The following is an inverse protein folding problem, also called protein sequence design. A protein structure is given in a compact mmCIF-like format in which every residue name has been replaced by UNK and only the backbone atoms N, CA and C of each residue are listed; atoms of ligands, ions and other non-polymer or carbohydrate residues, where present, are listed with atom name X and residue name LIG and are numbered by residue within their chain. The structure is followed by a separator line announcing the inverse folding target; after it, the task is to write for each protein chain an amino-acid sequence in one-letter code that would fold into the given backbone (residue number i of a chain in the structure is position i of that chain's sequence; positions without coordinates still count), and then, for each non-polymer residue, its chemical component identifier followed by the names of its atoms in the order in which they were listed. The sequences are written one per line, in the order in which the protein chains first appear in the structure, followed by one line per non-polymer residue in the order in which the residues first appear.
data_IF_739730003929
#
_entry.id   IF_739730003929
#
_cell.length_a   1.000
_cell.length_b   1.000
_cell.length_c   1.000
_cell.angle_alpha   90.00
_cell.angle_beta   90.00
_cell.angle_gamma   90.00
#
_symmetry.space_group_name_H-M   'P 1'
#
loop_
_entity.id
_entity.type
_entity.pdbx_description
1 polymer ?
#
# COMPACT_ATOMS: atom_id res chain seq x y z
N UNK A 1 -37.51 39.45 -4.23
CA UNK A 1 -37.96 38.64 -5.50
C UNK A 1 -37.21 37.07 -5.01
N UNK A 2 -37.35 36.69 -3.85
CA UNK A 2 -38.64 35.72 -3.48
C UNK A 2 -38.79 34.58 -4.61
N UNK A 3 -38.63 33.22 -4.15
CA UNK A 3 -39.26 31.83 -3.57
C UNK A 3 -38.02 30.74 -3.22
N UNK A 4 -38.28 30.83 -2.10
CA UNK A 4 -38.08 29.07 -1.21
C UNK A 4 -39.31 28.27 -1.81
N UNK A 5 -38.98 26.84 -2.27
CA UNK A 5 -39.58 25.66 -2.89
C UNK A 5 -38.62 24.44 -2.34
N UNK A 6 -39.56 23.83 -1.16
CA UNK A 6 -38.94 22.53 -0.21
C UNK A 6 -40.24 21.80 -1.11
N UNK A 7 -39.95 20.74 -1.69
CA UNK A 7 -41.19 19.51 -2.29
C UNK A 7 -40.53 18.56 -2.01
N UNK A 8 -41.19 17.78 -1.01
CA UNK A 8 -40.81 16.25 -0.40
C UNK A 8 -42.18 15.66 -1.26
N UNK A 9 -41.88 14.67 -2.53
CA UNK A 9 -42.57 13.66 -2.66
C UNK A 9 -42.48 12.48 -2.21
N UNK A 10 -43.40 11.87 -1.24
CA UNK A 10 -42.86 10.18 -0.73
C UNK A 10 -44.04 9.49 -1.71
N UNK A 11 -43.60 8.31 -1.89
CA UNK A 11 -44.20 6.73 -2.60
C UNK A 11 -45.00 7.16 -3.49
N UNK A 12 -45.05 6.17 -4.24
CA UNK A 12 -45.47 4.97 -4.83
C UNK A 12 -44.49 3.95 -5.34
N UNK A 13 -45.14 2.67 -4.32
CA UNK A 13 -44.80 1.04 -4.57
C UNK A 13 -45.76 0.33 -5.82
N UNK A 14 -45.01 0.18 -6.70
CA UNK A 14 -45.70 -0.43 -7.58
C UNK A 14 -45.92 -2.17 -7.17
N UNK A 15 -46.75 -2.66 -7.10
CA UNK A 15 -46.96 -4.46 -7.02
C UNK A 15 -45.76 -5.05 -8.01
N UNK A 16 -45.33 -5.79 -7.65
CA UNK A 16 -45.25 -6.69 -8.39
C UNK A 16 -45.74 -8.29 -8.60
N UNK A 17 -46.09 -8.91 -9.86
CA UNK A 17 -47.21 -9.88 -9.89
C UNK A 17 -46.43 -11.28 -9.44
N UNK A 18 -47.55 -12.57 -9.03
CA UNK A 18 -47.04 -13.57 -7.92
C UNK A 18 -46.13 -14.43 -9.61
N UNK A 19 -45.02 -15.07 -9.31
CA UNK A 19 -44.59 -16.14 -9.97
C UNK A 19 -45.17 -17.11 -9.73
N UNK A 20 -45.36 -18.40 -11.24
CA UNK A 20 -45.46 -19.25 -11.09
C UNK A 20 -44.46 -20.14 -9.82
N UNK A 21 -45.63 -21.20 -10.19
CA UNK A 21 -44.97 -22.54 -9.04
C UNK A 21 -43.83 -23.25 -9.70
N UNK A 22 -42.43 -24.06 -9.44
CA UNK A 22 -41.79 -24.36 -9.77
C UNK A 22 -42.16 -25.78 -9.56
N UNK A 23 -41.98 -26.65 -10.26
CA UNK A 23 -42.09 -28.25 -10.39
C UNK A 23 -41.04 -28.59 -9.10
N UNK A 24 -41.64 -29.26 -8.85
CA UNK A 24 -40.66 -30.29 -7.33
C UNK A 24 -39.71 -31.43 -8.37
N UNK A 25 -38.51 -30.74 -8.45
CA UNK A 25 -37.52 -31.77 -8.12
C UNK A 25 -37.28 -32.64 -7.29
N UNK A 26 -36.18 -33.76 -7.35
CA UNK A 26 -36.33 -35.34 -6.55
C UNK A 26 -35.29 -34.62 -5.61
N UNK A 27 -35.15 -34.82 -4.47
CA UNK A 27 -33.77 -34.73 -3.52
C UNK A 27 -32.62 -35.24 -4.65
N UNK A 28 -31.43 -34.42 -4.40
CA UNK A 28 -30.67 -35.14 -5.24
C UNK A 28 -29.21 -35.76 -3.83
N UNK A 29 -29.20 -36.81 -3.55
CA UNK A 29 -28.41 -37.74 -2.32
C UNK A 29 -27.10 -37.52 -2.71
N UNK A 30 -26.63 -36.27 -2.11
CA UNK A 30 -24.89 -36.19 -2.10
C UNK A 30 -24.85 -34.92 -1.38
N UNK A 31 -25.76 -35.12 -0.14
CA UNK A 31 -25.63 -33.93 1.33
C UNK A 31 -23.92 -34.48 1.80
N UNK A 32 -22.82 -33.98 1.09
CA UNK A 32 -21.56 -34.15 1.72
C UNK A 32 -21.55 -32.39 2.39
N UNK A 33 -21.61 -32.81 3.44
CA UNK A 33 -21.74 -31.50 4.12
C UNK A 33 -19.94 -30.75 4.68
N UNK A 34 -19.88 -30.42 3.39
CA UNK A 34 -18.71 -29.65 3.58
C UNK A 34 -18.92 -27.61 4.47
N UNK A 35 -18.54 -27.21 5.58
CA UNK A 35 -18.84 -26.01 6.21
C UNK A 35 -18.60 -24.82 5.20
N UNK A 36 -19.54 -24.15 5.29
CA UNK A 36 -19.63 -22.79 4.39
C UNK A 36 -18.38 -22.29 4.18
N UNK A 37 -17.96 -21.63 3.34
CA UNK A 37 -16.96 -21.06 3.00
C UNK A 37 -16.62 -19.95 4.58
N UNK A 38 -15.78 -19.23 4.74
CA UNK A 38 -15.72 -18.41 6.46
C UNK A 38 -16.23 -17.30 5.60
N UNK A 39 -17.74 -16.61 6.08
CA UNK A 39 -17.36 -15.15 5.54
C UNK A 39 -16.63 -14.26 5.63
N UNK A 40 -16.35 -13.12 4.22
CA UNK A 40 -15.59 -12.43 4.24
C UNK A 40 -15.67 -11.74 5.57
N UNK A 41 -14.20 -11.39 6.22
CA UNK A 41 -14.22 -10.56 7.76
C UNK A 41 -14.93 -9.31 7.81
N UNK A 42 -15.77 -9.13 8.16
CA UNK A 42 -16.36 -8.00 8.48
C UNK A 42 -15.53 -6.76 9.26
N UNK A 43 -15.93 -5.82 7.93
CA UNK A 43 -15.00 -5.16 8.10
C UNK A 43 -15.37 -4.12 9.22
N UNK A 44 -14.36 -4.09 10.59
CA UNK A 44 -15.12 -3.69 11.78
C UNK A 44 -15.63 -1.78 11.11
N UNK A 45 -16.64 -1.65 11.95
CA UNK A 45 -17.08 -0.31 11.77
C UNK A 45 -16.06 0.66 12.77
N UNK A 46 -15.30 0.64 12.73
CA UNK A 46 -13.87 1.49 13.69
C UNK A 46 -13.28 2.21 12.77
N UNK A 47 -13.07 1.71 11.60
CA UNK A 47 -12.06 2.57 10.63
C UNK A 47 -12.68 3.98 10.16
N UNK A 48 -12.00 5.28 10.42
CA UNK A 48 -12.52 6.51 10.17
C UNK A 48 -12.86 6.39 9.10
N UNK A 49 -14.27 7.46 8.31
CA UNK A 49 -14.73 7.68 7.13
C UNK A 49 -13.23 7.86 6.38
N UNK A 50 -13.07 7.23 4.95
CA UNK A 50 -12.15 7.79 4.22
C UNK A 50 -12.21 9.22 3.50
N UNK A 51 -11.53 10.26 3.99
CA UNK A 51 -11.48 11.45 4.01
C UNK A 51 -11.42 11.85 2.64
N UNK A 52 -12.30 12.51 1.83
CA UNK A 52 -12.29 13.11 0.99
C UNK A 52 -11.58 14.06 -0.26
N UNK A 53 -10.01 14.19 0.42
CA UNK A 53 -9.30 15.41 0.06
C UNK A 53 -9.89 15.61 -1.96
N UNK A 54 -9.98 17.12 -1.43
CA UNK A 54 -10.01 17.72 -3.00
C UNK A 54 -8.84 18.48 -2.84
N UNK A 55 -7.80 18.85 -3.95
CA UNK A 55 -6.83 19.15 -4.50
C UNK A 55 -6.74 20.17 -5.28
N UNK A 56 -6.70 21.57 -5.06
CA UNK A 56 -7.29 22.35 -6.03
C UNK A 56 -5.84 23.55 -6.46
N UNK A 57 -5.31 24.09 -7.41
CA UNK A 57 -4.74 25.03 -7.52
C UNK A 57 -5.00 26.37 -7.67
N UNK A 58 -4.29 27.17 -6.51
CA UNK A 58 -4.81 28.66 -6.36
C UNK A 58 -3.70 29.57 -6.93
N UNK A 59 -4.19 30.35 -7.67
CA UNK A 59 -2.79 31.50 -7.87
C UNK A 59 -2.39 32.34 -6.29
N UNK A 60 -1.15 32.21 -5.97
CA UNK A 60 -0.64 33.29 -5.25
C UNK A 60 -0.99 34.60 -5.44
N UNK A 61 -1.32 35.52 -4.39
CA UNK A 61 -1.76 36.46 -4.02
C UNK A 61 -2.79 36.83 -4.47
N UNK A 62 -3.85 35.92 -4.79
CA UNK A 62 -5.64 36.52 -4.56
C UNK A 62 -6.00 36.66 -3.70
N UNK A 63 -5.91 37.25 -2.96
CA UNK A 63 -6.42 37.60 -1.74
C UNK A 63 -7.00 36.38 -0.63
N UNK A 64 -6.54 35.58 -1.10
CA UNK A 64 -7.36 34.08 0.09
C UNK A 64 -6.62 34.01 1.28
N UNK A 65 -7.35 34.30 2.09
CA UNK A 65 -7.03 34.12 3.33
C UNK A 65 -5.99 33.10 4.37
N UNK A 66 -6.80 32.29 3.85
CA UNK A 66 -5.61 30.68 4.00
C UNK A 66 -4.71 30.43 2.90
N UNK A 67 -4.88 30.87 2.05
CA UNK A 67 -3.30 30.65 0.76
C UNK A 67 -2.23 31.51 0.96
N UNK A 68 -2.43 32.88 1.80
CA UNK A 68 -1.91 34.12 2.26
C UNK A 68 -0.88 33.54 3.29
N UNK A 69 -2.08 33.30 4.15
CA UNK A 69 -1.58 32.98 5.61
C UNK A 69 -0.60 31.77 5.27
N UNK A 70 -0.83 30.76 4.47
CA UNK A 70 0.39 29.58 4.65
C UNK A 70 1.45 30.29 3.78
N UNK A 71 1.72 30.87 3.00
CA UNK A 71 2.67 31.58 2.15
C UNK A 71 3.48 32.53 3.29
N UNK A 72 2.67 32.83 4.04
CA UNK A 72 3.04 34.07 5.31
C UNK A 72 4.39 33.22 6.13
N UNK A 73 3.36 32.03 7.01
CA UNK A 73 4.01 30.41 7.46
C UNK A 73 5.36 30.22 7.03
N UNK A 74 5.29 29.90 5.69
CA UNK A 74 6.36 29.34 4.76
C UNK A 74 7.44 30.48 4.88
N UNK A 75 7.16 31.39 4.87
CA UNK A 75 8.72 32.48 4.54
C UNK A 75 9.30 32.55 5.95
N UNK A 76 8.23 32.70 6.96
CA UNK A 76 8.47 32.57 8.54
C UNK A 76 9.69 31.05 8.93
N UNK A 77 8.96 29.96 8.50
CA UNK A 77 9.99 28.96 8.72
C UNK A 77 11.02 28.74 7.85
N UNK A 78 11.24 29.19 6.55
CA UNK A 78 12.09 29.22 5.97
C UNK A 78 13.24 30.37 6.28
N UNK A 79 12.56 31.80 7.31
CA UNK A 79 13.75 32.50 7.87
C UNK A 79 14.34 32.01 9.03
N UNK A 80 13.70 30.90 9.69
CA UNK A 80 14.19 30.09 11.30
C UNK A 80 15.51 29.97 10.71
N UNK A 81 16.86 30.79 10.67
CA UNK A 81 17.74 29.68 10.49
C UNK A 81 18.34 29.03 11.68
N UNK A 82 17.46 28.81 13.37
CA UNK A 82 17.78 27.65 13.86
C UNK A 82 16.80 26.44 13.77
N UNK A 83 16.26 26.50 12.79
CA UNK A 83 15.56 25.27 12.46
C UNK A 83 16.03 24.07 12.40
N UNK A 84 16.24 23.22 12.57
CA UNK A 84 16.80 21.64 12.14
C UNK A 84 16.30 21.21 11.27
N UNK A 85 17.13 20.69 10.33
CA UNK A 85 16.84 20.18 8.88
C UNK A 85 16.51 18.56 9.27
N UNK A 86 15.19 18.47 9.35
CA UNK A 86 14.74 16.78 10.07
C UNK A 86 14.39 16.05 8.83
N UNK A 87 14.71 16.50 7.99
CA UNK A 87 14.17 15.98 6.50
C UNK A 87 15.32 15.93 5.41
N UNK A 88 16.43 14.89 5.76
CA UNK A 88 17.49 14.70 4.65
C UNK A 88 16.34 14.23 3.87
N UNK A 89 16.77 14.49 2.49
CA UNK A 89 16.23 13.77 1.14
C UNK A 89 17.30 12.64 1.51
N UNK A 90 16.93 11.14 1.71
CA UNK A 90 17.70 10.32 1.77
C UNK A 90 17.04 9.05 0.74
N UNK A 91 18.39 9.52 -0.29
CA UNK A 91 17.68 9.19 -2.36
C UNK A 91 17.76 7.47 -1.67
N UNK A 92 16.70 7.22 -2.73
CA UNK A 92 16.31 5.57 -3.00
C UNK A 92 17.42 4.74 -2.88
N UNK A 93 18.64 5.11 -3.67
CA UNK A 93 19.77 4.62 -3.97
C UNK A 93 20.35 4.44 -2.65
N UNK A 94 20.87 4.98 -1.61
CA UNK A 94 21.65 4.95 -0.19
C UNK A 94 20.85 4.13 0.36
N UNK A 95 19.52 3.78 0.17
CA UNK A 95 18.38 3.18 1.56
C UNK A 95 19.35 1.65 0.88
N UNK A 96 19.03 1.48 -0.15
CA UNK A 96 19.05 0.44 -1.22
C UNK A 96 20.64 0.02 -1.10
N UNK A 97 21.30 0.55 -0.79
CA UNK A 97 22.75 0.61 -0.83
C UNK A 97 23.32 -0.10 0.58
N UNK A 98 22.76 0.48 1.42
CA UNK A 98 22.65 0.30 3.20
C UNK A 98 22.04 -1.33 3.24
N UNK A 99 20.93 -1.62 3.05
CA UNK A 99 20.41 -2.89 3.14
C UNK A 99 21.00 -4.03 2.04
N UNK A 100 21.38 -3.88 1.42
CA UNK A 100 22.31 -4.28 0.52
C UNK A 100 24.05 -4.94 1.04
N UNK A 101 24.33 -3.91 1.59
CA UNK A 101 25.63 -3.69 2.73
C UNK A 101 25.85 -5.06 4.07
N UNK A 102 24.13 -4.46 4.56
CA UNK A 102 24.05 -5.53 5.69
C UNK A 102 23.35 -6.58 5.62
N UNK A 103 22.48 -6.97 4.49
CA UNK A 103 22.64 -8.92 3.66
C UNK A 103 23.57 -9.02 3.40
N UNK A 104 24.21 -8.53 2.54
CA UNK A 104 25.78 -9.34 2.17
C UNK A 104 26.78 -9.55 3.22
N UNK A 105 27.25 -8.82 4.66
CA UNK A 105 27.92 -8.86 5.65
C UNK A 105 27.42 -9.89 6.25
N UNK A 106 25.69 -9.71 6.90
CA UNK A 106 24.91 -11.56 7.16
C UNK A 106 24.84 -12.71 6.51
N UNK A 107 24.80 -12.39 5.23
CA UNK A 107 25.15 -13.81 4.44
C UNK A 107 26.67 -14.31 4.21
N UNK A 108 28.19 -13.45 4.49
CA UNK A 108 29.27 -13.56 4.51
C UNK A 108 29.53 -14.24 6.00
N UNK A 109 28.78 -13.89 7.28
CA UNK A 109 28.78 -14.31 8.16
C UNK A 109 28.37 -15.79 8.52
N UNK A 110 26.93 -15.64 7.86
CA UNK A 110 26.10 -17.10 7.63
C UNK A 110 27.22 -18.04 6.70
N UNK A 111 27.62 -17.91 6.06
CA UNK A 111 28.58 -18.60 5.17
C UNK A 111 29.84 -19.52 5.81
N UNK A 112 30.16 -18.63 6.41
CA UNK A 112 31.30 -19.04 7.51
C UNK A 112 31.07 -19.85 8.35
N UNK A 113 29.95 -19.30 9.03
CA UNK A 113 29.29 -19.93 10.05
C UNK A 113 28.47 -21.64 10.30
N UNK A 114 27.17 -21.78 9.49
CA UNK A 114 26.38 -22.34 9.39
C UNK A 114 26.51 -23.65 9.19
N UNK A 115 27.00 -24.15 9.21
CA UNK A 115 27.63 -26.20 8.85
C UNK A 115 26.86 -26.63 8.03
N UNK A 116 25.94 -26.46 7.41
CA UNK A 116 25.28 -26.90 6.12
C UNK A 116 26.01 -26.19 5.19
N UNK A 117 26.18 -26.86 3.78
CA UNK A 117 26.70 -26.87 2.43
C UNK A 117 28.28 -26.83 2.77
N UNK A 118 28.74 -27.02 3.39
CA UNK A 118 30.31 -26.80 4.31
C UNK A 118 31.10 -27.83 2.69
N UNK A 119 30.66 -28.64 1.84
CA UNK A 119 31.40 -28.78 0.85
C UNK A 119 31.12 -28.14 -0.24
N UNK A 120 30.16 -27.32 0.11
CA UNK A 120 30.19 -26.15 -1.12
C UNK A 120 31.06 -25.23 -0.79
N UNK A 121 31.24 -24.79 0.35
CA UNK A 121 32.31 -23.85 1.37
C UNK A 121 33.57 -24.20 0.85
N UNK A 122 34.25 -25.58 0.71
CA UNK A 122 35.59 -25.88 0.19
C UNK A 122 35.69 -25.71 -1.08
N UNK A 123 34.88 -25.87 -2.28
CA UNK A 123 35.19 -24.94 -3.16
C UNK A 123 35.22 -23.57 -3.47
N UNK A 124 34.30 -22.65 -2.49
CA UNK A 124 33.73 -21.61 -2.92
C UNK A 124 34.06 -20.99 -1.69
N UNK A 125 35.08 -20.31 -0.76
CA UNK A 125 34.78 -20.17 0.17
C UNK A 125 34.46 -18.59 0.66
N UNK A 126 34.39 -18.03 -0.14
CA UNK A 126 34.67 -16.10 -0.40
C UNK A 126 33.61 -16.33 -1.53
N UNK A 127 32.37 -15.37 -0.98
CA UNK A 127 31.38 -15.07 -1.70
C UNK A 127 31.33 -14.08 -2.76
N UNK A 128 32.66 -13.05 -1.93
CA UNK A 128 33.14 -12.20 -2.69
C UNK A 128 34.20 -12.63 -4.21
N UNK A 129 34.27 -13.60 -4.22
CA UNK A 129 34.95 -13.90 -5.22
C UNK A 129 34.15 -14.88 -5.80
N UNK A 130 33.31 -15.40 -5.67
CA UNK A 130 32.37 -16.21 -6.62
C UNK A 130 31.35 -15.16 -7.57
N UNK A 131 31.56 -13.91 -6.71
CA UNK A 131 30.23 -12.78 -7.62
C UNK A 131 31.40 -12.04 -8.61
N UNK A 132 33.02 -12.22 -8.65
CA UNK A 132 33.80 -11.42 -9.23
C UNK A 132 33.69 -12.68 -10.12
N UNK A 133 33.94 -13.98 -10.17
CA UNK A 133 33.61 -14.94 -11.31
C UNK A 133 32.69 -15.15 -12.30
N UNK A 134 31.25 -14.66 -11.66
CA UNK A 134 30.33 -14.67 -12.25
C UNK A 134 29.92 -13.89 -13.32
N UNK A 135 31.20 -12.73 -13.68
CA UNK A 135 31.35 -11.49 -14.54
C UNK A 135 31.55 -12.40 -15.42
N UNK A 136 32.55 -13.98 -15.85
CA UNK A 136 33.46 -14.31 -16.85
C UNK A 136 32.29 -15.38 -17.12
N UNK A 137 32.00 -15.89 -16.45
CA UNK A 137 30.58 -16.78 -16.69
C UNK A 137 29.38 -16.03 -17.47
N UNK A 138 29.71 -15.90 -18.66
CA UNK A 138 29.14 -15.76 -19.65
C UNK A 138 28.42 -17.23 -19.75
N UNK A 139 26.93 -17.32 -19.97
CA UNK A 139 26.24 -18.62 -20.08
C UNK A 139 25.65 -18.10 -21.25
N UNK A 140 26.31 -18.37 -22.53
CA UNK A 140 25.73 -18.19 -23.85
C UNK A 140 24.66 -19.32 -23.78
N UNK A 141 23.36 -18.63 -23.98
CA UNK A 141 22.26 -19.68 -24.21
C UNK A 141 20.81 -18.78 -24.73
#
# INVERSE_FOLDING_TARGET
MLHLAIQKQCHLNSPTPPSPPIPNLPPNPSTSTLPPPPSPPHRPATYPPLHRVKIEWVKAHVGIAGNDLANKLAKETEADLEMEVSYQKCPKSFRKSKFRGESEEKLKENWKTTSKGRETFRYIPSIADRRKQKKYLKLDY
#
